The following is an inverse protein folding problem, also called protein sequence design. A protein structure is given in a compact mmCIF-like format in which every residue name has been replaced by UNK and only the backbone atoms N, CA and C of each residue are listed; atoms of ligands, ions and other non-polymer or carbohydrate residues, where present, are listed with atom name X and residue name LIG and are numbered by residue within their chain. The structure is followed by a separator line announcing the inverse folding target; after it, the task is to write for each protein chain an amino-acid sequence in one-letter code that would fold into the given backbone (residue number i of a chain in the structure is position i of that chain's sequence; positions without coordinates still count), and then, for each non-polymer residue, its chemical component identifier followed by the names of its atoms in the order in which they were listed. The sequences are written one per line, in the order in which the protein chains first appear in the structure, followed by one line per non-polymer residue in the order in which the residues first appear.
data_IF_776021116797
#
_entry.id   IF_776021116797
#
_cell.length_a   1.000
_cell.length_b   1.000
_cell.length_c   1.000
_cell.angle_alpha   90.00
_cell.angle_beta   90.00
_cell.angle_gamma   90.00
#
_symmetry.space_group_name_H-M   'P 1'
#
loop_
_entity.id
_entity.type
_entity.pdbx_description
1 polymer ?
#
# COMPACT_ATOMS: atom_id res chain seq x y z
N UNK A 1 -20.97 -6.70 9.60
CA UNK A 1 -19.78 -6.18 10.51
C UNK A 1 -19.00 -6.96 9.51
N UNK A 2 -18.14 -6.28 8.84
CA UNK A 2 -16.56 -6.69 8.28
C UNK A 2 -15.93 -7.19 9.65
N UNK A 3 -15.19 -7.68 9.43
CA UNK A 3 -13.50 -7.95 10.21
C UNK A 3 -12.50 -7.80 9.48
N UNK A 4 -11.50 -6.58 9.81
CA UNK A 4 -10.62 -6.25 9.15
C UNK A 4 -9.39 -6.42 9.69
N UNK A 5 -8.33 -7.47 9.36
CA UNK A 5 -7.64 -8.59 10.15
C UNK A 5 -6.32 -7.57 9.84
N UNK A 6 -4.81 -6.93 10.69
CA UNK A 6 -3.45 -6.29 10.10
C UNK A 6 -3.04 -7.48 9.34
N UNK A 7 -2.24 -7.28 8.35
CA UNK A 7 -1.48 -7.83 8.08
C UNK A 7 0.53 -7.71 8.29
N UNK A 8 0.59 -9.22 8.89
CA UNK A 8 1.98 -8.90 8.84
C UNK A 8 2.44 -10.08 8.46
N UNK A 9 3.80 -9.63 7.89
CA UNK A 9 4.12 -10.21 6.30
C UNK A 9 3.06 -10.75 5.29
N UNK A 10 2.54 -9.47 4.91
CA UNK A 10 1.49 -10.56 3.59
C UNK A 10 0.42 -11.44 4.54
N UNK A 11 0.32 -11.95 5.82
CA UNK A 11 -0.27 -12.53 6.59
C UNK A 11 -1.27 -11.93 7.53
N UNK A 12 -2.93 -12.62 6.96
CA UNK A 12 -3.72 -12.13 7.60
C UNK A 12 -3.49 -12.10 9.28
N UNK A 13 -3.77 -11.31 10.54
CA UNK A 13 -4.01 -11.43 11.91
C UNK A 13 -4.90 -10.98 12.37
N UNK A 14 -5.45 -11.50 13.32
CA UNK A 14 -6.50 -11.23 14.39
C UNK A 14 -5.96 -11.19 15.95
N UNK A 15 -6.22 -8.90 15.80
CA UNK A 15 -5.88 -8.79 17.20
C UNK A 15 -6.36 -9.45 18.17
N UNK A 16 -5.88 -9.10 19.71
CA UNK A 16 -7.28 -9.75 20.74
C UNK A 16 -7.43 -7.92 21.48
N UNK A 17 -6.87 -6.70 20.24
CA UNK A 17 -7.06 -5.41 20.41
C UNK A 17 -7.99 -5.07 19.10
N UNK A 18 -9.17 -4.56 19.41
CA UNK A 18 -10.09 -4.51 18.11
C UNK A 18 -10.46 -2.92 18.52
N UNK A 19 -10.88 -2.01 16.95
CA UNK A 19 -11.49 -1.14 17.14
C UNK A 19 -12.49 -0.93 15.92
N UNK A 20 -13.48 -0.51 16.63
CA UNK A 20 -14.76 -0.46 16.21
C UNK A 20 -15.40 0.77 14.96
N UNK A 21 -15.16 0.70 14.16
CA UNK A 21 -15.33 1.89 12.86
C UNK A 21 -16.88 1.99 13.13
N UNK A 22 -17.36 3.15 13.02
CA UNK A 22 -19.30 3.43 13.14
C UNK A 22 -19.32 4.23 11.94
N UNK A 23 -20.04 3.80 11.64
CA UNK A 23 -21.16 4.38 9.95
C UNK A 23 -21.11 6.32 10.39
N UNK A 24 -20.62 7.35 9.94
CA UNK A 24 -20.55 8.57 10.27
C UNK A 24 -21.63 9.10 11.03
N UNK A 25 -22.93 9.03 10.07
CA UNK A 25 -24.00 9.26 10.14
C UNK A 25 -24.68 8.68 11.61
N UNK A 26 -24.96 7.33 11.46
CA UNK A 26 -26.16 6.88 12.21
C UNK A 26 -25.13 6.29 13.86
N UNK A 27 -24.21 5.88 13.25
CA UNK A 27 -23.50 5.56 15.08
C UNK A 27 -23.05 4.08 14.52
N UNK A 28 -24.00 3.50 13.68
CA UNK A 28 -24.33 2.07 14.13
C UNK A 28 -22.86 1.60 13.11
N UNK A 29 -22.13 -0.17 13.82
CA UNK A 29 -21.05 -0.24 13.32
C UNK A 29 -20.69 -0.91 12.16
N UNK A 30 -20.21 -0.08 10.96
CA UNK A 30 -19.58 -0.55 9.88
C UNK A 30 -18.80 -2.12 9.92
N UNK A 31 -17.15 -1.74 10.61
CA UNK A 31 -16.20 -2.86 10.69
C UNK A 31 -15.57 -2.62 12.17
N UNK A 32 -15.21 -3.84 12.75
CA UNK A 32 -13.86 -3.65 13.67
C UNK A 32 -12.84 -4.18 12.72
N UNK A 33 -12.11 -3.26 13.31
CA UNK A 33 -10.14 -3.83 12.63
C UNK A 33 -9.23 -3.78 14.02
N UNK A 34 -8.71 -4.69 13.52
CA UNK A 34 -7.64 -5.25 14.27
C UNK A 34 -6.06 -4.11 14.53
N UNK A 35 -5.90 -4.60 15.65
CA UNK A 35 -5.07 -3.28 16.33
C UNK A 35 -3.53 -3.94 16.33
N UNK A 36 -2.65 -3.14 15.88
CA UNK A 36 -1.14 -3.34 15.71
C UNK A 36 -0.59 -2.82 17.14
N UNK A 37 -0.38 -3.34 18.26
CA UNK A 37 0.47 -2.57 19.55
C UNK A 37 1.81 -2.61 19.41
N UNK A 38 2.32 -1.93 20.34
CA UNK A 38 3.98 -2.20 20.22
C UNK A 38 4.68 -2.93 20.04
N UNK A 39 4.23 -3.77 20.40
CA UNK A 39 5.11 -5.37 20.84
C UNK A 39 5.00 -6.42 19.64
N UNK A 40 3.87 -6.21 18.65
CA UNK A 40 3.65 -6.46 17.55
C UNK A 40 4.88 -6.05 16.75
N UNK A 41 4.54 -4.78 16.50
CA UNK A 41 5.24 -3.78 15.37
C UNK A 41 7.01 -3.80 15.78
N UNK A 42 7.40 -3.91 17.31
CA UNK A 42 8.93 -4.43 17.55
C UNK A 42 8.93 -5.64 17.11
N UNK A 43 8.16 -6.62 17.21
CA UNK A 43 8.65 -8.58 16.33
C UNK A 43 8.34 -8.37 15.17
N UNK A 44 8.06 -7.15 14.44
CA UNK A 44 7.57 -7.81 12.87
C UNK A 44 9.58 -6.84 12.59
N UNK A 45 9.34 -5.99 13.61
CA UNK A 45 11.04 -5.21 13.10
C UNK A 45 12.30 -6.16 13.59
N UNK A 46 12.11 -6.99 14.07
CA UNK A 46 13.16 -7.93 13.97
C UNK A 46 13.76 -8.74 12.80
N UNK A 47 12.37 -8.74 12.20
CA UNK A 47 12.88 -9.61 10.65
C UNK A 47 13.24 -9.24 10.17
N UNK A 48 13.15 -7.83 9.91
CA UNK A 48 13.54 -6.68 8.74
C UNK A 48 14.84 -6.97 7.67
N UNK A 49 15.79 -7.28 8.44
CA UNK A 49 16.91 -7.50 7.65
C UNK A 49 16.40 -8.73 6.80
N UNK A 50 16.08 -10.15 7.38
CA UNK A 50 14.86 -11.31 6.45
C UNK A 50 14.34 -10.77 4.95
N UNK A 51 13.27 -9.58 5.41
CA UNK A 51 12.19 -9.27 4.89
C UNK A 51 12.63 -8.70 3.81
N UNK A 52 13.78 -7.60 4.33
CA UNK A 52 14.75 -6.45 3.01
C UNK A 52 15.49 -7.24 1.82
N UNK A 53 16.26 -8.70 2.44
CA UNK A 53 16.33 -9.76 1.78
C UNK A 53 15.31 -10.31 0.56
N UNK A 54 14.71 -10.37 1.29
CA UNK A 54 13.61 -10.74 0.35
C UNK A 54 12.66 -10.05 -0.74
N UNK A 55 12.60 -8.74 -0.79
CA UNK A 55 12.09 -7.73 -1.24
C UNK A 55 13.09 -7.46 -2.46
N UNK A 56 14.68 -7.17 -2.05
CA UNK A 56 15.54 -7.38 -2.75
C UNK A 56 15.91 -8.38 -3.46
N UNK A 57 15.35 -9.70 -3.56
CA UNK A 57 15.25 -10.42 -4.67
C UNK A 57 14.40 -10.55 -5.51
N UNK A 58 13.49 -9.42 -5.66
CA UNK A 58 12.58 -9.05 -6.84
C UNK A 58 13.28 -7.92 -7.61
N UNK A 59 13.53 -8.37 -8.49
CA UNK A 59 14.00 -7.01 -9.26
C UNK A 59 12.67 -5.98 -9.63
N UNK A 60 13.26 -4.97 -10.04
CA UNK A 60 12.75 -3.63 -10.35
C UNK A 60 11.36 -3.92 -11.16
N UNK A 61 11.39 -4.51 -12.54
CA UNK A 61 10.73 -4.88 -13.17
C UNK A 61 9.45 -6.03 -12.71
N UNK A 62 9.98 -6.79 -11.86
CA UNK A 62 8.90 -7.26 -11.35
C UNK A 62 8.35 -6.80 -10.15
N UNK A 63 8.69 -5.86 -9.89
CA UNK A 63 7.97 -5.01 -8.95
C UNK A 63 7.24 -3.90 -8.70
N UNK A 64 7.27 -3.54 -10.66
CA UNK A 64 6.55 -2.86 -11.44
C UNK A 64 5.19 -3.90 -11.99
N UNK A 65 5.41 -4.67 -12.31
CA UNK A 65 4.32 -5.96 -12.72
C UNK A 65 3.54 -6.17 -11.69
N UNK A 66 4.30 -6.38 -10.22
CA UNK A 66 3.47 -6.28 -9.30
C UNK A 66 2.22 -5.07 -8.92
N UNK A 67 2.91 -3.97 -8.87
CA UNK A 67 2.11 -2.92 -8.68
C UNK A 67 0.86 -2.54 -10.21
N UNK A 68 0.99 -3.40 -11.19
CA UNK A 68 0.38 -3.20 -12.81
C UNK A 68 -1.13 -4.00 -11.88
N UNK A 69 -0.53 -5.38 -11.86
CA UNK A 69 -1.59 -5.90 -11.15
C UNK A 69 -2.05 -5.84 -9.98
N UNK A 70 -1.77 -5.63 -8.91
CA UNK A 70 -2.14 -4.77 -7.76
C UNK A 70 -3.67 -4.01 -8.29
N UNK A 71 -3.38 -3.01 -9.48
CA UNK A 71 -4.23 -2.36 -9.72
C UNK A 71 -5.01 -2.27 -10.12
N UNK A 72 -4.87 -3.45 -11.37
CA UNK A 72 -5.82 -4.32 -11.69
C UNK A 72 -7.17 -5.07 -11.05
N UNK A 73 -6.54 -5.84 -9.56
CA UNK A 73 -7.06 -6.69 -8.82
C UNK A 73 -7.93 -5.75 -7.72
N UNK A 74 -7.42 -4.53 -7.38
CA UNK A 74 -8.07 -3.53 -6.52
C UNK A 74 -9.42 -2.90 -7.37
N UNK A 75 -9.15 -2.69 -8.24
CA UNK A 75 -10.23 -1.74 -9.16
C UNK A 75 -11.37 -2.94 -9.52
N UNK A 76 -11.04 -4.11 -9.98
CA UNK A 76 -11.98 -5.54 -10.54
C UNK A 76 -12.14 -6.18 -9.74
N UNK A 77 -11.62 -6.88 -8.96
CA UNK A 77 -11.83 -8.12 -8.39
C UNK A 77 -12.75 -8.12 -7.16
N UNK A 78 -13.20 -9.00 -6.66
CA UNK A 78 -13.48 -9.56 -5.11
C UNK A 78 -12.50 -10.14 -4.75
N UNK A 79 -12.25 -9.65 -3.46
CA UNK A 79 -10.71 -9.98 -2.62
C UNK A 79 -10.71 -10.23 -1.44
N UNK A 80 -10.21 -11.42 -1.03
CA UNK A 80 -10.54 -11.70 0.63
C UNK A 80 -10.21 -10.92 1.49
N UNK A 81 -10.73 -10.54 2.29
CA UNK A 81 -10.99 -9.83 3.46
C UNK A 81 -11.48 -10.38 5.23
N UNK A 82 -10.68 -10.67 5.98
CA UNK A 82 -10.54 -11.37 6.82
C UNK A 82 -11.49 -12.87 6.43
N UNK A 83 -12.64 -12.76 7.28
CA UNK A 83 -13.40 -14.82 6.85
C UNK A 83 -14.04 -14.47 6.14
N UNK A 84 -14.10 -13.12 5.24
CA UNK A 84 -15.05 -12.97 4.20
C UNK A 84 -14.36 -12.28 3.02
N UNK A 85 -14.94 -11.78 2.28
CA UNK A 85 -14.36 -11.14 0.75
C UNK A 85 -15.06 -9.43 0.54
N UNK A 86 -14.69 -8.71 -0.17
CA UNK A 86 -14.91 -7.27 -0.30
C UNK A 86 -15.15 -7.07 -1.54
N UNK A 87 -15.66 -6.56 -2.70
CA UNK A 87 -15.66 -6.13 -3.85
C UNK A 87 -15.55 -4.53 -3.98
N UNK A 88 -15.15 -4.35 -4.90
CA UNK A 88 -14.95 -3.13 -5.40
C UNK A 88 -15.81 -1.99 -4.93
N UNK A 89 -17.55 -2.85 -5.19
CA UNK A 89 -18.54 -1.28 -4.79
C UNK A 89 -18.79 -1.71 -3.42
N UNK A 90 -18.37 -2.70 -2.99
CA UNK A 90 -18.33 -2.75 -1.19
C UNK A 90 -17.04 -1.82 -0.34
N UNK A 91 -16.26 -1.85 -1.01
CA UNK A 91 -15.05 -0.88 -0.90
C UNK A 91 -15.39 0.37 -1.19
N UNK A 92 -15.92 0.71 -1.96
CA UNK A 92 -16.30 1.96 -1.97
C UNK A 92 -17.83 2.59 -1.01
N UNK A 93 -18.69 1.57 -1.29
CA UNK A 93 -19.73 1.67 -0.12
C UNK A 93 -19.50 2.10 1.12
N UNK A 94 -18.62 1.19 1.85
CA UNK A 94 -18.03 1.09 3.07
C UNK A 94 -17.07 2.13 3.29
N UNK A 95 -16.13 2.57 2.63
CA UNK A 95 -15.40 3.59 2.87
C UNK A 95 -16.26 5.47 2.91
N UNK A 96 -17.30 5.21 2.25
CA UNK A 96 -18.51 6.45 2.14
C UNK A 96 -18.91 6.17 3.69
N UNK A 97 -19.21 5.14 4.21
CA UNK A 97 -20.01 4.84 5.20
C UNK A 97 -19.59 5.47 6.43
N UNK A 98 -17.97 5.24 6.16
CA UNK A 98 -16.79 5.14 7.57
C UNK A 98 -16.57 7.11 7.35
N UNK A 99 -16.68 7.17 6.26
CA UNK A 99 -15.67 8.81 5.94
C UNK A 99 -16.72 10.29 5.85
N UNK A 100 -17.40 9.57 5.50
CA UNK A 100 -18.92 10.60 5.21
C UNK A 100 -18.62 11.01 3.75
N UNK A 101 -17.93 10.68 3.03
CA UNK A 101 -17.05 11.06 1.20
C UNK A 101 -18.75 11.00 0.89
N UNK A 102 -18.91 11.05 -0.44
CA UNK A 102 -19.79 10.83 -1.33
C UNK A 102 -18.93 9.89 -2.11
N UNK A 103 -19.99 8.78 -2.39
CA UNK A 103 -19.36 7.40 -2.99
C UNK A 103 -18.26 7.75 -4.92
N UNK A 104 -19.32 8.55 -5.20
CA UNK A 104 -18.32 9.43 -6.49
C UNK A 104 -16.92 9.55 -6.28
N UNK A 105 -16.49 10.40 -5.29
CA UNK A 105 -15.41 10.85 -4.41
C UNK A 105 -14.61 9.49 -3.71
N UNK A 106 -15.08 8.86 -3.59
CA UNK A 106 -14.77 7.71 -3.05
C UNK A 106 -13.87 6.93 -4.45
N UNK A 107 -14.70 7.07 -5.25
CA UNK A 107 -14.56 6.47 -6.56
C UNK A 107 -13.16 6.84 -7.42
N UNK A 108 -13.03 8.37 -7.78
CA UNK A 108 -12.41 8.78 -7.68
C UNK A 108 -10.83 9.09 -6.98
N UNK A 109 -10.95 8.52 -5.74
CA UNK A 109 -9.69 8.40 -4.88
C UNK A 109 -9.28 6.57 -5.13
N UNK A 110 -10.35 5.89 -5.52
CA UNK A 110 -9.99 4.75 -6.15
C UNK A 110 -8.94 4.89 -7.54
N UNK A 111 -9.18 5.27 -8.35
CA UNK A 111 -9.33 5.57 -9.51
C UNK A 111 -7.58 6.08 -9.84
N UNK A 112 -7.58 7.08 -8.69
CA UNK A 112 -6.29 7.97 -8.18
C UNK A 112 -5.26 6.68 -7.90
N UNK A 113 -5.57 5.73 -7.12
CA UNK A 113 -4.66 4.92 -6.89
C UNK A 113 -4.00 3.90 -7.75
N UNK A 114 -4.71 3.21 -8.51
CA UNK A 114 -5.17 2.41 -9.77
C UNK A 114 -3.89 3.64 -10.42
N UNK A 115 -4.44 4.69 -11.01
CA UNK A 115 -3.35 5.41 -11.87
C UNK A 115 -2.19 5.03 -11.66
N UNK A 116 -1.44 5.62 -10.08
CA UNK A 116 -0.17 5.38 -9.55
C UNK A 116 0.34 4.14 -9.79
N UNK A 117 -0.06 2.91 -9.29
CA UNK A 117 -0.15 1.66 -9.71
C UNK A 117 0.00 1.26 -11.05
N UNK A 118 -0.59 1.40 -12.11
CA UNK A 118 -0.20 1.11 -13.62
C UNK A 118 0.24 2.14 -14.01
N UNK A 119 0.77 3.68 -13.32
CA UNK A 119 1.83 3.90 -14.10
C UNK A 119 2.92 4.36 -13.34
N UNK A 120 3.32 3.11 -12.26
CA UNK A 120 4.30 3.37 -11.61
C UNK A 120 5.68 3.67 -12.06
N UNK A 121 6.53 3.25 -13.39
CA UNK A 121 7.66 3.44 -13.65
C UNK A 121 7.35 5.13 -14.21
N UNK A 122 6.54 5.44 -14.83
CA UNK A 122 6.87 6.87 -15.41
C UNK A 122 6.67 8.11 -14.28
N UNK A 123 5.95 7.47 -12.92
CA UNK A 123 5.93 8.54 -11.59
C UNK A 123 7.40 7.98 -10.78
N UNK A 124 7.98 7.08 -10.83
CA UNK A 124 9.37 6.77 -10.63
C UNK A 124 10.35 8.14 -11.52
N UNK A 125 10.45 7.93 -13.01
CA UNK A 125 10.62 8.81 -13.72
C UNK A 125 10.42 10.29 -13.62
N UNK A 126 9.37 10.48 -12.97
CA UNK A 126 9.26 12.17 -12.83
C UNK A 126 9.74 12.25 -11.24
N UNK A 127 9.87 11.24 -10.52
CA UNK A 127 10.35 11.46 -8.78
C UNK A 127 11.90 11.75 -9.37
N UNK A 128 12.38 10.44 -10.35
CA UNK A 128 14.35 10.95 -10.43
C UNK A 128 14.53 11.50 -11.34
N UNK A 129 13.45 12.22 -12.00
CA UNK A 129 14.00 13.04 -13.43
C UNK A 129 14.38 11.89 -14.39
N UNK A 130 13.86 11.08 -14.87
CA UNK A 130 14.84 10.00 -15.65
C UNK A 130 15.23 9.36 -15.99
N UNK A 131 16.08 8.80 -14.28
CA UNK A 131 16.95 7.84 -14.21
C UNK A 131 16.21 6.63 -14.46
N UNK A 132 17.18 5.16 -15.25
CA UNK A 132 16.58 4.58 -15.23
C UNK A 132 16.49 3.60 -14.26
N UNK A 133 15.67 2.78 -14.21
CA UNK A 133 15.08 2.07 -12.74
C UNK A 133 15.74 0.99 -12.67
N UNK A 134 16.62 0.43 -13.52
CA UNK A 134 17.66 -0.50 -13.21
C UNK A 134 18.68 -0.35 -12.15
N UNK A 135 18.93 1.09 -11.89
CA UNK A 135 19.47 1.39 -10.35
C UNK A 135 19.36 1.14 -9.46
N UNK A 136 17.74 1.00 -9.29
CA UNK A 136 17.59 0.10 -7.65
C UNK A 136 17.47 -1.14 -7.65
N UNK A 137 17.86 -2.11 -8.55
CA UNK A 137 18.27 -3.21 -8.57
C UNK A 137 20.02 -3.20 -8.12
N UNK A 138 20.72 -2.67 -9.35
CA UNK A 138 22.37 -2.19 -9.18
C UNK A 138 23.32 -1.75 -8.55
N UNK A 139 22.17 -0.61 -7.51
CA UNK A 139 22.41 0.04 -6.96
C UNK A 139 23.27 1.28 -7.30
N UNK A 140 23.43 1.33 -8.56
CA UNK A 140 24.40 2.23 -9.43
C UNK A 140 24.63 2.34 -10.78
N UNK A 141 24.16 3.01 -11.67
CA UNK A 141 24.35 2.96 -13.05
C UNK A 141 25.11 4.05 -13.80
N UNK A 142 25.68 4.07 -15.19
CA UNK A 142 26.20 5.22 -16.04
C UNK A 142 24.85 5.97 -16.71
N UNK A 143 24.66 7.19 -16.67
CA UNK A 143 23.80 7.71 -17.86
C UNK A 143 24.15 9.11 -18.32
N UNK A 144 24.08 9.45 -19.59
CA UNK A 144 24.78 9.98 -20.10
C UNK A 144 25.87 10.26 -20.07
N UNK A 145 27.24 9.27 -19.64
CA UNK A 145 28.55 10.02 -19.01
C UNK A 145 28.90 9.93 -17.72
N UNK A 146 27.33 10.48 -17.19
CA UNK A 146 27.87 10.62 -15.53
C UNK A 146 27.36 9.34 -14.42
N UNK A 147 27.98 9.01 -14.08
CA UNK A 147 28.28 8.21 -12.31
C UNK A 147 27.05 8.28 -11.53
N UNK A 148 26.27 7.29 -11.74
CA UNK A 148 25.32 7.86 -10.24
C UNK A 148 24.40 6.58 -9.72
N UNK A 149 24.29 6.89 -7.98
CA UNK A 149 24.18 5.73 -7.60
C UNK A 149 23.12 6.10 -6.74
N UNK A 150 22.32 4.63 -6.62
CA UNK A 150 21.11 4.71 -5.62
C UNK A 150 21.35 4.05 -4.03
N UNK A 151 21.04 4.67 -3.19
CA UNK A 151 21.47 3.87 -1.93
C UNK A 151 20.25 4.68 -1.10
N UNK A 152 19.31 3.43 -0.38
CA UNK A 152 18.17 3.27 0.12
C UNK A 152 19.15 3.55 1.83
N UNK A 153 18.12 4.62 2.24
CA UNK A 153 18.55 5.36 3.53
C UNK A 153 18.08 4.45 4.87
N UNK A 154 16.92 3.58 4.79
CA UNK A 154 16.07 2.95 5.47
C UNK A 154 15.57 1.42 4.77
N UNK A 155 15.81 0.28 6.21
CA UNK A 155 15.46 -0.51 5.75
C UNK A 155 13.65 -0.70 5.87
N UNK A 156 12.96 -0.08 6.50
CA UNK A 156 11.43 -0.09 6.51
C UNK A 156 10.89 1.62 6.53
N UNK A 157 9.91 1.83 5.77
CA UNK A 157 8.98 3.03 5.78
C UNK A 157 7.64 2.74 6.69
N UNK A 158 7.76 3.51 7.39
CA UNK A 158 6.23 4.23 8.29
C UNK A 158 5.57 5.33 8.03
N UNK A 159 4.37 5.39 7.16
CA UNK A 159 3.22 6.04 7.09
C UNK A 159 2.11 6.15 8.01
N UNK A 160 2.40 7.13 8.68
CA UNK A 160 0.79 7.48 9.24
C UNK A 160 -0.47 8.35 8.39
N UNK A 161 -1.22 7.86 8.39
CA UNK A 161 -2.26 8.65 7.26
C UNK A 161 -3.60 8.92 8.00
N UNK A 162 -3.94 10.20 7.37
CA UNK A 162 -5.17 10.88 7.82
C UNK A 162 -6.37 10.00 7.08
N UNK A 163 -7.59 10.30 7.72
CA UNK A 163 -8.45 9.52 7.67
C UNK A 163 -9.75 10.07 6.23
N UNK A 164 -9.17 11.21 6.12
CA UNK A 164 -10.09 12.37 5.34
C UNK A 164 -10.00 12.14 3.97
N UNK A 165 -8.63 11.36 3.54
CA UNK A 165 -8.66 11.63 1.78
C UNK A 165 -7.95 9.65 1.92
N UNK A 166 -8.82 9.54 1.20
CA UNK A 166 -8.14 7.60 1.04
C UNK A 166 -6.89 7.84 -0.25
N UNK A 167 -7.16 8.85 -1.36
CA UNK A 167 -6.23 9.35 -2.66
C UNK A 167 -4.88 9.74 -1.97
N UNK A 168 -5.05 10.12 -0.51
CA UNK A 168 -3.27 10.06 -0.34
C UNK A 168 -2.71 8.65 0.25
N UNK A 169 -2.96 7.37 -0.16
CA UNK A 169 -2.23 5.95 -0.07
C UNK A 169 -1.61 5.88 -1.68
N UNK A 170 -1.76 7.03 -2.87
CA UNK A 170 -1.06 7.07 -3.57
C UNK A 170 0.47 7.29 -3.71
N UNK A 171 0.44 8.43 -2.24
CA UNK A 171 1.95 8.72 -1.98
C UNK A 171 3.17 7.95 -1.50
N UNK A 172 2.45 7.03 -1.10
CA UNK A 172 3.67 5.92 -0.16
C UNK A 172 4.34 4.81 -1.53
N UNK A 173 2.94 4.72 -2.06
CA UNK A 173 3.40 3.06 -2.82
C UNK A 173 4.34 3.20 -3.97
N UNK A 174 5.38 4.39 -4.41
CA UNK A 174 6.74 4.24 -4.97
C UNK A 174 7.82 3.81 -3.60
N UNK A 175 7.50 3.79 -2.45
CA UNK A 175 8.34 3.05 -1.78
C UNK A 175 8.71 1.36 -2.18
N UNK A 176 7.75 0.67 -2.68
CA UNK A 176 7.47 -0.73 -3.20
C UNK A 176 9.02 -0.97 -4.08
N UNK A 177 8.17 -0.38 -5.22
CA UNK A 177 9.71 -0.19 -6.15
C UNK A 177 10.99 0.30 -5.83
N UNK A 178 10.98 0.90 -4.92
CA UNK A 178 12.28 1.51 -4.41
C UNK A 178 13.19 0.81 -3.18
N UNK A 179 12.60 -0.01 -2.99
CA UNK A 179 12.51 -1.59 -2.02
C UNK A 179 12.88 -0.71 -0.66
N UNK A 180 11.72 -0.11 -0.01
CA UNK A 180 11.98 0.55 1.12
C UNK A 180 10.44 0.23 1.68
#
# INVERSE_FOLDING_TARGET
MIHIPILRAGKPYQSLEVATVPHFRSGEPVAEVSQANRGLIARDLLQMAERQQMLQALSVRELLQICRAAAKHFQEAVLPLGAGEQSPDDYIAQLSATTGMPQSLCRKNMDKIVLVLEEMEAVLGGLTRGIDVEIFDRGWIEQEGRPLSFLREADALGAILPSNSPGVHSLWLPAIPLKV
#
